data_IF_245678277607
#
_entry.id   IF_245678277607
#
_cell.length_a   1.000
_cell.length_b   1.000
_cell.length_c   1.000
_cell.angle_alpha   90.00
_cell.angle_beta   90.00
_cell.angle_gamma   90.00
#
_symmetry.space_group_name_H-M   'P 1'
#
loop_
_entity.id
_entity.type
_entity.pdbx_description
1 polymer ?
#
# COMPACT_ATOMS: atom_id res chain seq x y z
N UNK A 1 79.40 -2.98 16.73
CA UNK A 1 79.25 -1.76 16.68
C UNK A 1 78.64 -1.92 15.82
N UNK A 2 77.27 -1.15 16.48
CA UNK A 2 76.25 -0.90 15.64
C UNK A 2 75.15 -0.80 16.02
N UNK A 3 74.57 0.47 17.38
CA UNK A 3 73.73 0.89 17.80
C UNK A 3 72.83 1.69 17.28
N UNK A 4 71.49 1.47 16.59
CA UNK A 4 70.63 2.48 16.23
C UNK A 4 69.09 1.99 16.35
N UNK A 5 68.80 2.66 17.89
CA UNK A 5 67.51 3.26 18.05
C UNK A 5 66.15 3.44 17.83
N UNK A 6 66.07 3.55 19.55
CA UNK A 6 64.52 3.11 19.83
C UNK A 6 63.83 4.77 19.49
N UNK A 7 62.70 4.37 18.82
CA UNK A 7 61.96 5.72 18.79
C UNK A 7 60.19 5.29 19.62
N UNK A 8 59.98 5.58 20.57
CA UNK A 8 58.45 5.58 21.13
C UNK A 8 57.68 6.78 20.73
N UNK A 9 56.47 6.49 20.16
CA UNK A 9 55.03 6.82 20.29
C UNK A 9 54.21 6.48 20.00
N UNK A 10 53.53 5.83 20.90
CA UNK A 10 52.62 6.71 21.44
C UNK A 10 51.29 7.29 20.80
N UNK A 11 50.61 6.64 20.26
CA UNK A 11 48.99 6.37 19.47
C UNK A 11 47.84 6.05 20.40
N UNK A 12 47.29 6.89 21.01
CA UNK A 12 45.97 5.99 21.52
C UNK A 12 45.11 5.30 20.62
N UNK A 13 44.87 4.40 21.20
CA UNK A 13 43.78 3.47 20.53
C UNK A 13 42.56 4.36 20.96
N UNK A 14 41.87 4.84 19.87
CA UNK A 14 40.36 5.93 20.65
C UNK A 14 39.48 4.80 20.37
N UNK A 15 39.05 4.14 21.70
CA UNK A 15 37.95 3.38 22.02
C UNK A 15 37.15 3.64 21.47
N UNK A 16 36.39 2.75 20.69
CA UNK A 16 35.00 3.33 20.01
C UNK A 16 33.96 3.16 20.99
N UNK A 17 33.42 4.53 21.06
CA UNK A 17 32.67 4.68 21.93
C UNK A 17 31.40 4.06 21.25
N UNK A 18 30.67 3.16 21.94
CA UNK A 18 29.35 2.99 21.74
C UNK A 18 28.17 3.78 21.87
N UNK A 19 27.71 4.63 21.01
CA UNK A 19 26.53 5.14 20.72
C UNK A 19 25.29 4.48 21.91
N UNK A 20 25.67 4.80 23.14
CA UNK A 20 24.13 4.07 23.97
C UNK A 20 23.23 4.72 23.47
N UNK A 21 21.72 4.38 22.64
CA UNK A 21 20.26 4.79 22.69
C UNK A 21 19.80 5.17 23.77
N UNK A 22 19.90 5.99 24.35
CA UNK A 22 18.86 6.30 25.72
C UNK A 22 17.66 5.78 25.34
N UNK A 23 17.32 4.63 25.76
CA UNK A 23 15.65 4.21 25.75
C UNK A 23 14.91 6.15 26.67
N UNK A 24 14.38 6.60 25.53
CA UNK A 24 12.90 7.40 25.78
C UNK A 24 12.65 8.62 24.61
N UNK A 25 12.18 7.72 24.16
CA UNK A 25 10.67 8.41 23.12
C UNK A 25 10.56 7.84 22.12
N UNK A 26 9.47 7.02 22.55
CA UNK A 26 8.18 6.26 22.46
C UNK A 26 7.35 7.28 20.93
N UNK A 27 7.63 7.75 19.71
CA UNK A 27 7.37 7.49 18.35
C UNK A 27 7.68 7.06 17.64
N UNK A 28 7.87 6.08 17.42
CA UNK A 28 8.83 5.27 16.25
C UNK A 28 7.11 5.04 15.16
N UNK A 29 6.53 5.64 14.42
CA UNK A 29 5.97 5.31 13.16
C UNK A 29 6.24 4.33 12.57
N UNK A 30 5.46 2.74 12.81
CA UNK A 30 5.43 1.65 12.09
C UNK A 30 4.71 1.99 10.65
N UNK A 31 5.41 2.56 10.02
CA UNK A 31 4.80 2.32 8.59
C UNK A 31 4.38 0.70 8.31
N UNK A 32 3.88 0.37 7.54
CA UNK A 32 3.67 -1.07 7.38
C UNK A 32 3.75 -1.45 6.06
N UNK A 33 5.62 -1.48 5.92
CA UNK A 33 5.47 -2.39 4.90
C UNK A 33 6.74 -3.46 5.05
N UNK A 34 6.45 -3.74 6.11
CA UNK A 34 7.04 -4.98 6.34
C UNK A 34 7.14 -6.71 5.47
N UNK A 35 7.06 -7.06 4.64
CA UNK A 35 6.94 -8.16 4.14
C UNK A 35 7.64 -8.68 2.75
N UNK A 36 9.02 -9.09 2.64
CA UNK A 36 9.41 -10.81 2.39
C UNK A 36 10.86 -10.20 2.12
N UNK A 37 11.97 -9.95 2.80
CA UNK A 37 13.56 -10.12 3.08
C UNK A 37 13.45 -11.52 4.03
N UNK A 38 13.72 -12.17 3.89
CA UNK A 38 14.23 -13.39 4.15
C UNK A 38 14.58 -14.46 3.07
N UNK A 39 15.94 -14.20 2.12
CA UNK A 39 17.12 -15.79 2.57
C UNK A 39 17.97 -15.27 2.23
N UNK A 40 19.62 -15.70 2.65
CA UNK A 40 20.66 -15.75 2.17
C UNK A 40 21.71 -14.75 2.35
N UNK A 41 22.32 -14.28 3.47
CA UNK A 41 23.36 -13.80 4.13
C UNK A 41 24.15 -14.53 3.69
N UNK A 42 24.78 -14.43 2.78
CA UNK A 42 26.49 -15.03 1.89
C UNK A 42 27.78 -13.63 1.95
N UNK A 43 28.29 -14.39 3.69
CA UNK A 43 29.50 -13.77 3.32
C UNK A 43 30.73 -13.45 2.77
N UNK A 44 31.05 -12.16 2.16
CA UNK A 44 32.58 -12.21 1.40
C UNK A 44 33.35 -10.97 2.06
N UNK A 45 34.07 -11.30 2.90
CA UNK A 45 34.90 -9.85 3.40
C UNK A 45 36.27 -10.16 2.22
N UNK A 46 36.61 -8.79 1.62
CA UNK A 46 38.12 -9.01 1.19
C UNK A 46 37.66 -7.22 0.25
N UNK A 47 38.67 -5.82 1.44
CA UNK A 47 39.37 -5.28 0.80
C UNK A 47 39.36 -4.67 -0.75
N UNK A 48 38.91 -3.56 -0.81
CA UNK A 48 39.56 -1.99 -1.16
C UNK A 48 39.91 -1.68 -2.70
N UNK A 49 40.02 -0.93 -3.38
CA UNK A 49 40.01 0.81 -2.73
C UNK A 49 38.87 1.66 -3.61
N UNK A 50 38.79 2.51 -3.01
CA UNK A 50 38.94 4.29 -3.78
C UNK A 50 38.28 4.51 -4.82
N UNK A 51 37.23 5.13 -5.46
CA UNK A 51 37.68 6.43 -5.92
C UNK A 51 35.90 7.73 -5.58
N UNK A 52 36.78 8.41 -4.66
CA UNK A 52 36.08 9.91 -3.87
C UNK A 52 36.40 10.95 -5.26
N UNK A 53 35.33 11.11 -5.96
CA UNK A 53 35.10 12.08 -6.67
C UNK A 53 34.01 12.49 -6.94
N UNK A 54 33.43 13.77 -5.93
CA UNK A 54 33.86 15.14 -6.31
C UNK A 54 32.38 16.05 -6.91
N UNK A 55 31.04 15.84 -6.49
CA UNK A 55 30.42 17.08 -6.25
C UNK A 55 31.11 18.29 -6.76
N UNK A 56 31.19 18.85 -7.82
CA UNK A 56 31.26 19.83 -8.62
C UNK A 56 30.33 20.98 -8.98
N UNK A 57 30.10 21.72 -8.69
CA UNK A 57 28.69 22.68 -8.70
C UNK A 57 30.08 23.52 -9.75
N UNK A 58 30.16 23.57 -10.76
CA UNK A 58 30.81 24.75 -11.42
C UNK A 58 29.53 25.56 -13.05
N UNK A 59 29.26 26.38 -12.25
CA UNK A 59 28.34 27.61 -13.40
C UNK A 59 29.80 27.99 -14.03
N UNK A 60 30.03 27.90 -15.35
CA UNK A 60 30.96 28.52 -16.05
C UNK A 60 30.05 28.71 -17.36
N UNK A 61 30.03 29.89 -17.49
CA UNK A 61 29.73 30.88 -18.41
C UNK A 61 31.23 31.30 -19.13
N UNK A 62 31.27 30.42 -19.76
CA UNK A 62 32.42 30.92 -20.78
C UNK A 62 32.23 30.48 -22.21
N UNK A 63 31.51 32.34 -22.92
CA UNK A 63 31.53 33.01 -23.98
C UNK A 63 32.60 32.86 -24.45
N UNK A 64 32.81 32.59 -25.81
CA UNK A 64 33.78 32.40 -26.74
C UNK A 64 33.25 32.07 -28.25
N UNK A 65 33.03 32.56 -29.19
CA UNK A 65 32.25 32.49 -30.70
C UNK A 65 33.19 31.60 -31.21
N UNK A 66 32.36 30.95 -32.19
CA UNK A 66 32.30 30.39 -34.20
C UNK A 66 33.66 29.64 -34.32
N UNK A 67 32.79 28.72 -34.39
CA UNK A 67 33.42 27.70 -36.03
C UNK A 67 31.89 26.61 -36.72
N UNK A 68 31.36 27.63 -37.28
CA UNK A 68 30.66 27.33 -38.69
C UNK A 68 30.35 25.93 -38.82
N UNK A 69 30.30 24.98 -38.52
CA UNK A 69 29.52 23.41 -38.85
C UNK A 69 29.10 21.94 -38.16
N UNK A 70 29.26 22.61 -36.86
CA UNK A 70 28.72 21.47 -35.70
C UNK A 70 27.21 21.57 -35.10
N UNK A 71 27.01 23.27 -35.33
CA UNK A 71 26.03 23.74 -34.33
C UNK A 71 24.65 23.49 -34.36
N UNK A 72 23.99 22.93 -35.74
CA UNK A 72 22.81 22.68 -35.90
C UNK A 72 22.37 20.98 -35.15
N UNK A 73 23.30 20.44 -34.94
CA UNK A 73 23.68 19.45 -33.83
C UNK A 73 22.81 19.17 -32.71
N UNK A 74 23.77 20.51 -32.08
CA UNK A 74 24.02 20.61 -30.53
C UNK A 74 22.60 21.22 -30.39
N UNK A 75 21.90 22.26 -30.76
CA UNK A 75 21.18 22.92 -30.79
C UNK A 75 19.75 21.61 -31.17
N UNK A 76 19.85 20.68 -31.67
CA UNK A 76 18.20 19.89 -31.76
C UNK A 76 18.93 18.90 -30.61
N UNK A 77 19.79 18.72 -29.76
CA UNK A 77 19.89 18.10 -28.71
C UNK A 77 19.65 18.53 -27.62
N UNK A 78 19.81 19.69 -27.76
CA UNK A 78 19.67 21.16 -26.45
C UNK A 78 18.12 21.39 -26.16
N UNK A 79 17.33 21.49 -27.61
CA UNK A 79 15.94 21.52 -27.74
C UNK A 79 15.37 19.90 -26.95
N UNK A 80 15.79 19.21 -27.39
CA UNK A 80 15.32 17.86 -26.82
C UNK A 80 15.74 17.75 -25.20
N UNK A 81 16.55 18.19 -24.91
CA UNK A 81 17.17 18.17 -22.75
C UNK A 81 15.85 18.77 -22.61
N UNK A 82 15.80 20.23 -23.48
CA UNK A 82 14.87 21.09 -22.54
C UNK A 82 13.25 20.78 -22.63
N UNK A 83 13.06 19.90 -23.65
CA UNK A 83 11.55 19.29 -24.34
C UNK A 83 11.05 17.90 -22.78
N UNK A 84 12.44 17.12 -22.62
CA UNK A 84 12.91 16.51 -21.27
C UNK A 84 12.25 16.97 -20.20
N UNK A 85 13.13 18.23 -19.96
CA UNK A 85 12.79 18.22 -18.54
C UNK A 85 11.63 19.15 -18.19
N UNK A 86 11.37 19.87 -19.21
CA UNK A 86 9.73 20.59 -19.07
C UNK A 86 8.45 19.09 -18.82
N UNK A 87 8.73 18.23 -19.75
CA UNK A 87 7.89 17.18 -19.77
C UNK A 87 7.77 16.58 -18.38
N UNK A 88 9.14 16.74 -17.56
CA UNK A 88 9.10 15.89 -16.44
C UNK A 88 8.66 16.88 -15.62
N UNK A 89 8.83 18.18 -15.04
CA UNK A 89 8.43 19.11 -14.69
C UNK A 89 6.61 19.16 -14.95
N UNK A 90 6.33 19.04 -15.98
CA UNK A 90 4.81 19.00 -15.94
C UNK A 90 4.36 17.80 -15.63
N UNK A 91 5.07 16.38 -15.44
CA UNK A 91 4.42 15.26 -14.79
C UNK A 91 4.39 15.70 -12.92
N UNK A 92 5.65 15.94 -12.96
CA UNK A 92 6.17 16.33 -11.24
C UNK A 92 5.00 17.34 -10.39
N UNK A 93 4.43 18.38 -11.25
CA UNK A 93 3.34 19.34 -10.96
C UNK A 93 1.97 18.75 -10.81
N UNK A 94 1.62 17.62 -12.32
CA UNK A 94 0.31 17.31 -11.96
C UNK A 94 0.57 16.33 -10.89
N UNK A 95 1.54 15.42 -10.77
CA UNK A 95 1.65 14.92 -9.01
C UNK A 95 1.68 15.53 -8.59
N UNK A 96 1.98 16.73 -8.37
CA UNK A 96 1.67 17.41 -6.90
C UNK A 96 0.26 17.73 -6.66
N UNK A 97 -0.43 18.23 -7.59
CA UNK A 97 -2.00 18.51 -8.36
C UNK A 97 -2.87 17.72 -7.49
N UNK A 98 -2.50 16.53 -8.09
CA UNK A 98 -3.27 15.48 -7.62
C UNK A 98 -3.09 15.04 -6.28
N UNK A 99 -1.91 15.07 -4.89
CA UNK A 99 -1.78 15.02 -4.25
C UNK A 99 -2.61 16.05 -3.51
N UNK A 100 -2.39 17.57 -3.97
CA UNK A 100 -3.60 18.17 -3.66
C UNK A 100 -4.35 18.17 -3.22
N UNK A 101 -5.39 17.72 -4.53
CA UNK A 101 -6.84 17.21 -4.81
C UNK A 101 -7.36 16.27 -3.79
N UNK A 102 -6.16 15.31 -3.54
CA UNK A 102 -6.66 14.03 -2.53
C UNK A 102 -6.75 14.15 -1.56
N UNK A 103 -5.93 15.15 -0.94
CA UNK A 103 -5.65 15.98 0.24
C UNK A 103 -6.94 16.66 0.62
N UNK A 104 -7.35 17.47 -0.27
CA UNK A 104 -8.62 18.56 -0.44
C UNK A 104 -9.50 17.38 -0.08
N UNK A 105 -10.00 16.32 -0.59
CA UNK A 105 -11.00 15.29 -0.19
C UNK A 105 -10.72 14.90 0.78
N UNK A 106 -9.65 14.39 1.44
CA UNK A 106 -9.88 13.80 2.48
C UNK A 106 -9.91 14.53 3.67
N UNK A 107 -9.70 16.19 3.87
CA UNK A 107 -9.72 17.02 4.78
C UNK A 107 -11.14 17.35 4.87
N UNK A 108 -12.30 17.25 3.61
CA UNK A 108 -13.40 17.38 3.49
C UNK A 108 -14.45 16.00 4.25
N UNK A 109 -13.84 14.93 4.13
CA UNK A 109 -14.55 13.71 4.39
C UNK A 109 -14.11 13.93 6.10
N UNK A 110 -12.98 14.26 6.09
CA UNK A 110 -12.52 14.32 7.90
C UNK A 110 -13.42 15.52 8.82
N UNK A 111 -14.04 16.58 8.39
CA UNK A 111 -14.91 17.66 8.37
C UNK A 111 -16.42 17.11 8.42
N UNK A 112 -16.77 16.35 7.05
CA UNK A 112 -18.02 16.00 7.57
C UNK A 112 -18.68 14.62 8.40
N UNK A 113 -17.20 13.82 8.81
CA UNK A 113 -17.75 12.92 9.84
C UNK A 113 -17.57 13.54 10.97
N UNK A 114 -17.10 14.35 11.27
CA UNK A 114 -16.73 15.75 12.86
C UNK A 114 -17.89 16.21 12.77
N UNK A 115 -18.50 16.93 11.62
CA UNK A 115 -19.54 17.27 11.28
C UNK A 115 -21.02 16.42 11.80
N UNK A 116 -20.85 15.14 11.24
CA UNK A 116 -21.88 14.07 11.77
C UNK A 116 -22.35 13.87 13.04
N UNK A 117 -20.47 13.62 13.50
CA UNK A 117 -20.97 13.46 15.11
C UNK A 117 -20.92 14.32 15.97
N UNK A 118 -20.91 15.81 15.67
CA UNK A 118 -21.29 16.79 16.21
C UNK A 118 -22.94 16.45 16.78
N UNK A 119 -23.52 16.56 14.77
CA UNK A 119 -24.97 16.91 15.03
C UNK A 119 -25.26 15.66 15.65
N UNK A 120 -24.98 14.46 15.92
CA UNK A 120 -25.76 13.29 16.69
C UNK A 120 -25.77 13.33 17.87
N UNK A 121 -24.66 13.91 18.57
CA UNK A 121 -24.02 14.28 20.12
C UNK A 121 -25.05 15.02 20.13
N UNK A 122 -24.65 16.58 19.38
CA UNK A 122 -26.29 17.61 19.95
C UNK A 122 -27.57 16.89 19.65
N UNK A 123 -27.88 15.94 18.94
CA UNK A 123 -29.46 15.23 19.16
C UNK A 123 -29.45 14.59 20.61
N UNK A 124 -28.52 13.45 20.82
CA UNK A 124 -28.45 12.85 22.06
C UNK A 124 -28.51 13.95 23.23
N UNK A 125 -27.97 14.81 23.35
CA UNK A 125 -27.97 16.08 24.45
C UNK A 125 -29.46 16.72 24.27
N UNK A 126 -29.97 16.94 22.94
CA UNK A 126 -31.27 17.94 23.11
C UNK A 126 -32.78 17.39 23.41
N UNK A 127 -32.40 15.74 23.10
CA UNK A 127 -33.46 14.57 23.30
C UNK A 127 -33.36 14.35 24.83
N UNK A 128 -32.12 14.38 25.29
CA UNK A 128 -31.96 14.38 27.22
C UNK A 128 -32.41 15.67 27.91
N UNK A 129 -32.35 16.88 26.89
CA UNK A 129 -33.13 18.19 27.35
C UNK A 129 -34.30 18.15 27.63
N UNK A 130 -35.15 17.32 26.17
CA UNK A 130 -36.39 16.99 25.81
C UNK A 130 -37.13 16.24 26.74
N UNK A 131 -36.49 15.31 27.66
CA UNK A 131 -36.74 14.68 28.66
C UNK A 131 -36.95 15.30 29.80
N UNK A 132 -36.78 16.29 30.04
CA UNK A 132 -37.24 16.72 31.51
C UNK A 132 -36.96 16.23 32.14
N UNK A 133 -35.64 16.11 32.97
CA UNK A 133 -35.01 15.76 34.16
C UNK A 133 -34.40 17.31 34.81
N UNK A 134 -35.40 18.11 35.17
CA UNK A 134 -34.44 19.24 35.66
C UNK A 134 -33.03 19.23 37.10
N UNK A 135 -32.13 18.50 36.71
CA UNK A 135 -31.20 18.52 37.52
C UNK A 135 -31.64 20.24 38.67
N UNK A 136 -31.80 20.27 39.84
CA UNK A 136 -31.49 21.35 40.79
C UNK A 136 -30.39 20.22 41.56
N UNK A 137 -28.95 20.76 41.83
CA UNK A 137 -28.38 20.30 42.50
C UNK A 137 -28.61 20.49 43.97
N UNK A 138 -29.00 19.75 44.81
CA UNK A 138 -28.10 19.35 46.15
C UNK A 138 -28.42 17.79 46.81
N UNK A 139 -27.70 17.32 47.56
CA UNK A 139 -27.78 15.89 48.11
C UNK A 139 -27.53 14.53 47.35
N UNK A 140 -26.20 14.10 47.55
CA UNK A 140 -26.25 12.82 47.42
C UNK A 140 -26.72 11.90 48.22
N UNK A 141 -27.85 11.52 47.44
CA UNK A 141 -28.36 9.79 48.01
C UNK A 141 -29.38 9.23 47.03
N UNK A 142 -28.88 8.04 46.59
CA UNK A 142 -29.67 6.87 45.91
C UNK A 142 -30.25 7.55 44.50
N UNK A 143 -29.93 6.60 43.21
CA UNK A 143 -30.76 6.80 42.09
C UNK A 143 -32.18 6.46 42.89
N UNK A 144 -33.12 7.22 41.88
CA UNK A 144 -34.41 6.79 42.00
C UNK A 144 -35.16 5.59 41.88
N UNK A 145 -35.31 4.18 42.50
CA UNK A 145 -35.79 3.14 42.21
C UNK A 145 -36.88 3.49 40.93
N UNK A 146 -36.46 2.29 39.97
CA UNK A 146 -37.52 2.47 38.72
C UNK A 146 -38.97 1.94 39.56
N UNK A 147 -40.19 2.33 38.82
CA UNK A 147 -41.03 2.42 39.13
C UNK A 147 -41.09 0.73 39.19
N UNK A 148 -41.59 0.42 40.50
CA UNK A 148 -42.16 -0.93 40.42
C UNK A 148 -43.41 -1.91 39.88
N UNK A 149 -44.21 -0.56 38.98
CA UNK A 149 -44.98 -0.91 38.48
C UNK A 149 -44.71 -1.26 36.79
N UNK A 150 -43.25 -1.34 36.82
CA UNK A 150 -42.75 -1.29 35.28
C UNK A 150 -42.26 -2.42 35.73
N UNK A 151 -41.34 -3.54 36.49
CA UNK A 151 -40.90 -4.67 36.61
C UNK A 151 -42.76 -5.47 36.70
N UNK A 152 -43.41 -5.14 37.54
CA UNK A 152 -44.65 -5.99 37.52
C UNK A 152 -45.39 -6.14 36.64
N UNK A 153 -45.21 -4.91 35.66
CA UNK A 153 -45.35 -5.46 33.82
C UNK A 153 -45.08 -6.30 33.31
N UNK A 154 -43.68 -6.07 33.62
CA UNK A 154 -42.56 -7.15 32.72
C UNK A 154 -42.65 -8.79 33.48
N UNK A 155 -42.85 -9.07 34.61
CA UNK A 155 -42.84 -10.16 35.27
C UNK A 155 -44.30 -10.59 34.74
N UNK A 156 -45.14 -10.13 34.79
CA UNK A 156 -47.17 -10.17 34.37
C UNK A 156 -46.82 -10.25 32.51
N UNK A 157 -46.08 -10.25 32.11
CA UNK A 157 -46.03 -10.03 30.61
C UNK A 157 -44.70 -11.67 29.94
N UNK A 158 -44.24 -12.16 31.00
CA UNK A 158 -43.60 -13.16 31.25
C UNK A 158 -44.31 -14.20 31.54
N UNK A 159 -45.27 -14.34 32.08
CA UNK A 159 -46.02 -15.51 33.05
C UNK A 159 -46.98 -16.07 31.96
N UNK A 160 -47.43 -15.08 31.00
CA UNK A 160 -48.87 -15.28 30.42
C UNK A 160 -48.31 -15.21 28.95
N UNK A 161 -47.43 -15.76 28.13
CA UNK A 161 -47.44 -15.67 26.62
C UNK A 161 -48.64 -16.07 26.09
N UNK A 162 -49.68 -16.52 26.26
CA UNK A 162 -51.00 -16.78 25.53
C UNK A 162 -52.07 -16.02 25.05
N UNK A 163 -52.31 -15.02 26.13
CA UNK A 163 -53.31 -14.27 26.14
C UNK A 163 -53.05 -12.68 25.28
N UNK A 164 -52.15 -11.92 25.11
CA UNK A 164 -51.44 -10.90 24.54
C UNK A 164 -51.44 -10.77 23.13
N UNK A 165 -52.10 -11.64 22.23
CA UNK A 165 -52.12 -11.50 21.00
C UNK A 165 -53.01 -10.81 20.08
N UNK A 166 -54.12 -10.14 21.22
CA UNK A 166 -55.58 -9.52 20.42
C UNK A 166 -55.44 -8.22 20.41
N UNK A 167 -54.65 -7.48 20.93
CA UNK A 167 -54.47 -6.03 21.20
C UNK A 167 -53.55 -5.40 20.24
N UNK A 168 -53.70 -4.69 19.33
CA UNK A 168 -52.60 -3.84 18.75
C UNK A 168 -51.20 -4.08 17.81
N UNK A 169 -51.52 -4.17 16.59
CA UNK A 169 -50.67 -4.60 15.40
C UNK A 169 -49.17 -3.87 15.51
N UNK A 170 -48.35 -4.08 16.17
CA UNK A 170 -46.54 -3.82 16.26
C UNK A 170 -46.42 -4.74 15.63
N UNK A 171 -45.83 -4.75 14.37
CA UNK A 171 -45.25 -5.20 13.16
C UNK A 171 -44.24 -5.91 14.04
N UNK A 172 -43.98 -7.27 14.67
CA UNK A 172 -42.84 -7.77 14.83
C UNK A 172 -42.08 -7.95 13.33
N UNK A 173 -40.59 -7.05 13.40
CA UNK A 173 -39.56 -6.95 12.69
C UNK A 173 -39.41 -8.64 12.97
N UNK A 174 -38.83 -9.33 11.80
CA UNK A 174 -38.47 -10.52 12.15
C UNK A 174 -36.84 -10.48 12.78
N UNK A 175 -36.79 -11.22 13.81
CA UNK A 175 -35.62 -11.38 14.43
C UNK A 175 -35.00 -12.19 14.24
N UNK A 176 -34.88 -13.37 13.19
CA UNK A 176 -34.02 -13.58 12.54
C UNK A 176 -34.41 -13.99 10.73
N UNK A 177 -33.34 -13.36 9.76
CA UNK A 177 -33.74 -13.81 8.34
C UNK A 177 -33.40 -15.62 8.32
N UNK A 178 -33.87 -16.14 7.96
CA UNK A 178 -33.78 -17.49 7.44
C UNK A 178 -33.44 -17.60 5.77
N UNK A 179 -31.92 -17.43 5.78
CA UNK A 179 -31.71 -17.42 4.30
C UNK A 179 -32.03 -18.91 3.77
N UNK A 180 -32.36 -19.53 3.07
CA UNK A 180 -32.59 -20.57 2.34
C UNK A 180 -31.71 -21.02 1.91
N UNK A 181 -31.16 -22.50 2.04
CA UNK A 181 -30.25 -22.81 2.20
C UNK A 181 -29.80 -22.66 0.47
N UNK A 182 -30.57 -22.91 -0.39
CA UNK A 182 -31.25 -22.47 -2.02
C UNK A 182 -30.40 -21.01 -1.84
N UNK A 183 -30.32 -20.16 -1.38
CA UNK A 183 -30.09 -19.32 -0.99
C UNK A 183 -28.55 -18.75 -1.04
N UNK A 184 -28.54 -19.26 -0.03
CA UNK A 184 -26.78 -19.61 0.79
C UNK A 184 -25.95 -20.47 -0.38
N UNK A 185 -26.69 -21.49 -1.19
CA UNK A 185 -26.02 -21.81 -2.05
C UNK A 185 -25.71 -20.89 -3.69
N UNK A 186 -26.95 -20.46 -4.20
CA UNK A 186 -26.94 -19.59 -4.78
C UNK A 186 -25.78 -18.25 -4.53
N UNK A 187 -25.84 -17.68 -3.18
CA UNK A 187 -24.72 -16.77 -3.12
C UNK A 187 -23.07 -17.48 -3.25
N UNK A 188 -22.83 -18.13 -3.16
CA UNK A 188 -21.95 -19.00 -2.89
C UNK A 188 -21.42 -19.28 -4.43
N UNK A 189 -22.35 -19.81 -5.21
CA UNK A 189 -21.81 -20.17 -6.57
C UNK A 189 -21.03 -18.61 -7.68
N UNK A 190 -22.31 -17.44 -7.09
CA UNK A 190 -21.85 -16.17 -7.58
C UNK A 190 -20.96 -15.97 -7.28
N UNK A 191 -20.29 -16.22 -5.53
CA UNK A 191 -19.19 -15.72 -5.09
C UNK A 191 -18.07 -16.29 -5.61
N UNK A 192 -18.44 -17.75 -6.05
CA UNK A 192 -17.17 -18.36 -7.18
C UNK A 192 -16.81 -17.62 -8.57
N UNK A 193 -17.96 -17.67 -8.84
CA UNK A 193 -18.13 -16.78 -10.48
C UNK A 193 -17.30 -15.18 -10.21
N UNK A 194 -17.43 -14.83 -9.19
CA UNK A 194 -16.78 -12.88 -8.91
C UNK A 194 -15.57 -13.40 -8.62
N UNK A 195 -14.86 -14.17 -8.08
CA UNK A 195 -13.64 -14.76 -8.00
C UNK A 195 -12.83 -15.15 -8.99
N UNK A 196 -13.39 -16.04 -9.99
CA UNK A 196 -12.61 -16.66 -11.21
C UNK A 196 -13.01 -15.13 -12.13
N UNK A 197 -13.59 -14.27 -11.70
CA UNK A 197 -13.56 -13.13 -12.74
C UNK A 197 -12.57 -12.43 -12.54
N UNK A 198 -12.20 -11.86 -11.28
CA UNK A 198 -11.05 -11.04 -10.80
C UNK A 198 -10.18 -11.93 -10.87
N UNK A 199 -9.98 -13.08 -10.77
CA UNK A 199 -8.56 -13.86 -11.05
C UNK A 199 -8.23 -13.69 -12.70
N UNK A 200 -9.51 -13.76 -13.89
CA UNK A 200 -8.97 -13.42 -14.42
C UNK A 200 -8.96 -12.42 -15.35
N UNK A 201 -9.08 -10.97 -14.87
CA UNK A 201 -9.15 -10.00 -14.79
C UNK A 201 -7.65 -9.64 -14.20
N UNK A 202 -7.04 -9.98 -13.11
CA UNK A 202 -5.47 -10.04 -12.21
C UNK A 202 -4.34 -10.71 -12.98
N UNK A 203 -4.87 -11.74 -13.83
CA UNK A 203 -3.99 -12.68 -15.58
C UNK A 203 -3.80 -11.68 -16.83
N UNK A 204 -4.92 -11.08 -16.83
CA UNK A 204 -5.05 -10.11 -17.76
C UNK A 204 -3.87 -9.17 -17.52
N UNK A 205 -4.01 -8.32 -16.77
CA UNK A 205 -3.41 -6.97 -16.30
C UNK A 205 -1.93 -7.37 -15.76
N UNK A 206 -1.36 -8.53 -15.35
CA UNK A 206 -0.77 -8.97 -15.02
C UNK A 206 0.54 -9.60 -16.53
N UNK A 207 -0.46 -9.78 -17.67
CA UNK A 207 0.02 -10.26 -18.46
C UNK A 207 0.42 -8.77 -19.35
N UNK A 208 -0.25 -7.91 -19.59
CA UNK A 208 -0.05 -6.84 -19.80
C UNK A 208 0.98 -6.06 -19.35
N UNK A 209 1.30 -6.02 -18.22
CA UNK A 209 2.38 -5.47 -17.47
C UNK A 209 3.70 -6.28 -17.80
N UNK A 210 3.72 -7.23 -17.49
CA UNK A 210 4.97 -7.91 -18.09
C UNK A 210 5.46 -7.72 -19.76
N UNK A 211 4.38 -7.27 -20.79
CA UNK A 211 5.41 -7.23 -22.21
C UNK A 211 6.08 -6.48 -22.05
N UNK A 212 6.99 -6.52 -22.89
CA UNK A 212 8.33 -5.67 -22.97
C UNK A 212 8.18 -5.27 -24.30
N UNK A 213 7.42 -5.34 -24.77
CA UNK A 213 7.25 -4.93 -26.33
C UNK A 213 6.07 -3.64 -26.40
N UNK A 214 5.72 -2.77 -27.23
CA UNK A 214 4.84 -1.96 -27.26
C UNK A 214 4.42 -1.39 -28.34
N UNK A 215 3.62 -1.27 -29.04
CA UNK A 215 2.81 -0.52 -30.67
C UNK A 215 2.94 0.72 -30.60
N UNK A 216 3.75 2.01 -30.36
CA UNK A 216 3.08 3.35 -30.70
C UNK A 216 3.04 3.76 -31.99
N UNK A 217 2.02 3.47 -32.75
CA UNK A 217 1.95 3.72 -33.82
C UNK A 217 2.31 2.68 -34.99
N UNK A 218 3.12 2.93 -36.06
CA UNK A 218 3.63 2.71 -36.90
C UNK A 218 5.22 1.86 -36.58
N UNK A 219 5.35 2.28 -35.34
CA UNK A 219 6.57 1.86 -34.63
C UNK A 219 6.30 0.80 -33.05
N UNK A 220 7.34 0.02 -33.27
CA UNK A 220 7.58 -1.01 -32.03
C UNK A 220 8.44 -0.88 -31.18
N UNK A 221 8.53 -0.56 -29.54
CA UNK A 221 9.12 0.27 -28.70
C UNK A 221 9.25 -1.54 -28.04
N UNK A 222 10.72 -1.86 -27.74
CA UNK A 222 10.65 -3.25 -27.07
C UNK A 222 12.13 -2.55 -26.07
N UNK A 223 11.90 -3.11 -24.92
CA UNK A 223 13.04 -3.34 -23.76
C UNK A 223 13.97 -4.47 -23.55
N UNK A 224 15.13 -3.99 -23.81
CA UNK A 224 16.16 -4.80 -24.00
C UNK A 224 16.18 -5.53 -22.30
N UNK A 225 16.63 -6.92 -22.30
CA UNK A 225 16.55 -7.79 -21.17
C UNK A 225 18.12 -7.37 -20.48
N UNK A 226 18.03 -6.86 -18.76
CA UNK A 226 18.51 -6.51 -17.96
C UNK A 226 20.19 -7.97 -17.98
N UNK A 227 21.10 -6.88 -18.38
CA UNK A 227 22.50 -7.52 -18.61
C UNK A 227 22.61 -8.91 -17.21
N UNK A 228 22.20 -8.60 -16.33
CA UNK A 228 22.48 -9.03 -15.62
C UNK A 228 21.68 -10.51 -15.61
N UNK A 229 20.08 -11.07 -15.88
CA UNK A 229 19.82 -11.62 -16.19
C UNK A 229 20.27 -12.56 -17.52
N UNK A 230 20.95 -11.97 -18.64
CA UNK A 230 21.42 -12.58 -19.64
C UNK A 230 22.64 -13.31 -19.08
N UNK A 231 23.36 -12.89 -18.58
CA UNK A 231 24.55 -13.19 -17.74
C UNK A 231 24.54 -14.78 -16.60
N UNK A 232 23.90 -14.10 -16.21
CA UNK A 232 23.65 -15.19 -15.00
C UNK A 232 22.93 -16.19 -15.41
N UNK A 233 21.67 -16.42 -16.15
CA UNK A 233 20.63 -17.31 -16.34
C UNK A 233 20.80 -17.84 -17.69
N UNK A 234 20.76 -19.52 -18.00
CA UNK A 234 21.07 -19.88 -19.28
C UNK A 234 19.90 -19.23 -19.98
N UNK A 235 19.81 -19.16 -21.37
CA UNK A 235 18.14 -19.10 -22.39
C UNK A 235 17.52 -19.96 -22.18
N UNK A 236 16.08 -19.28 -22.29
CA UNK A 236 15.10 -20.35 -22.01
C UNK A 236 14.64 -21.30 -22.98
N UNK A 237 14.36 -22.77 -22.86
CA UNK A 237 14.07 -23.82 -23.85
C UNK A 237 13.10 -23.55 -24.67
N UNK A 238 13.36 -23.73 -25.99
CA UNK A 238 12.19 -23.99 -26.84
C UNK A 238 11.01 -24.60 -27.16
N UNK A 239 9.91 -24.28 -26.99
CA UNK A 239 8.92 -25.20 -26.58
C UNK A 239 8.61 -25.72 -28.24
N UNK A 240 8.78 -25.29 -28.92
CA UNK A 240 8.32 -26.15 -29.92
C UNK A 240 9.49 -26.75 -30.25
N UNK A 241 10.43 -26.77 -30.41
CA UNK A 241 11.62 -27.82 -30.29
C UNK A 241 11.07 -29.40 -29.30
N UNK A 242 11.33 -28.48 -28.29
CA UNK A 242 10.84 -29.89 -27.18
C UNK A 242 9.52 -30.24 -27.22
N UNK A 243 8.44 -29.70 -28.01
CA UNK A 243 7.00 -30.29 -28.14
C UNK A 243 7.11 -31.41 -29.41
N UNK A 244 8.32 -30.98 -30.50
CA UNK A 244 8.12 -31.78 -31.51
C UNK A 244 9.05 -33.01 -31.20
N UNK A 245 10.05 -33.21 -29.98
CA UNK A 245 10.89 -34.56 -29.13
C UNK A 245 9.58 -34.73 -28.46
N UNK A 246 8.81 -34.35 -27.95
CA UNK A 246 7.75 -35.05 -26.74
C UNK A 246 7.09 -35.76 -27.44
N UNK A 247 6.77 -34.89 -28.34
CA UNK A 247 5.11 -35.67 -29.60
C UNK A 247 5.97 -37.04 -30.40
N UNK A 248 7.20 -36.93 -30.91
CA UNK A 248 7.79 -37.79 -31.46
C UNK A 248 8.32 -39.21 -30.80
N UNK A 249 8.40 -38.89 -28.88
CA UNK A 249 8.91 -39.67 -28.23
C UNK A 249 7.66 -40.52 -27.48
N UNK A 250 6.40 -39.60 -27.43
CA UNK A 250 5.07 -39.91 -26.70
C UNK A 250 3.96 -40.26 -27.72
N UNK A 251 4.81 -40.64 -28.98
CA UNK A 251 3.55 -40.81 -30.28
C UNK A 251 2.78 -42.21 -29.85
N UNK A 252 1.45 -41.67 -30.26
CA UNK A 252 0.85 -43.10 -29.79
C UNK A 252 0.95 -44.48 -30.43
N UNK A 253 1.68 -44.41 -31.28
CA UNK A 253 2.35 -45.72 -32.16
C UNK A 253 3.58 -46.53 -31.20
N UNK A 254 4.21 -46.26 -30.75
CA UNK A 254 4.75 -46.73 -29.90
C UNK A 254 4.29 -47.11 -28.49
N UNK A 255 2.75 -47.62 -28.44
CA UNK A 255 1.90 -48.44 -27.24
C UNK A 255 3.34 -48.44 -25.96
N UNK A 256 3.47 -47.27 -25.91
CA UNK A 256 4.54 -46.94 -24.21
C UNK A 256 3.29 -46.85 -22.97
N UNK A 257 3.19 -48.10 -22.24
CA UNK A 257 2.96 -48.58 -21.02
C UNK A 257 2.64 -47.45 -20.26
#
# INVERSE_FOLDING_TARGET
MGLKKVFESGAAVVAKRHLKFDDDAEDSFHTADEGNSTLEAINVAKKQPVDSDSDSDSDSESDAPEEEGLSSGKDVLEEKIKAQEEAKRAQEEAAKERRRKNERIFKQQQLEKKKKLELEEAKQRSDVQNSGVAVRTDDMEDPEELPQEFFDELETNEEDPEESDKAQGLSVKPKHINFSKQDLEAAREEEQLVREEIRKQKRRTLRDLRKTQVQKGPVTVNLLSSMNVSRSLAPKRETSILKSKDKWLKRRSLKRK
#
